data_IF_406248160049
#
_entry.id   IF_406248160049
#
_cell.length_a   1.000
_cell.length_b   1.000
_cell.length_c   1.000
_cell.angle_alpha   90.00
_cell.angle_beta   90.00
_cell.angle_gamma   90.00
#
_symmetry.space_group_name_H-M   'P 1'
#
loop_
_entity.id
_entity.type
_entity.pdbx_description
1 polymer ?
#
# COMPACT_ATOMS: atom_id res chain seq x y z
N UNK A 1 8.43 -15.08 -1.63
CA UNK A 1 6.80 -15.38 -1.12
C UNK A 1 5.97 -14.44 -2.34
N UNK A 2 6.12 -13.79 -3.20
CA UNK A 2 5.53 -13.62 -4.52
C UNK A 2 5.10 -14.96 -5.43
N UNK A 3 5.74 -15.87 -4.74
CA UNK A 3 4.76 -17.02 -6.01
C UNK A 3 3.72 -18.03 -5.35
N UNK A 4 3.23 -17.38 -4.32
CA UNK A 4 2.12 -17.84 -3.40
C UNK A 4 0.97 -17.03 -4.34
N UNK A 5 1.12 -15.70 -3.97
CA UNK A 5 0.62 -14.53 -5.32
C UNK A 5 0.30 -15.03 -6.06
N UNK A 6 1.75 -15.54 -7.17
CA UNK A 6 1.22 -16.13 -8.57
C UNK A 6 0.16 -17.23 -8.67
N UNK A 7 0.67 -18.25 -7.47
CA UNK A 7 -0.62 -19.62 -7.23
C UNK A 7 -2.38 -18.98 -7.54
N UNK A 8 -2.08 -17.79 -6.77
CA UNK A 8 -3.86 -17.07 -6.34
C UNK A 8 -4.05 -16.53 -7.67
N UNK A 9 -3.27 -15.82 -8.95
CA UNK A 9 -3.40 -15.70 -9.85
C UNK A 9 -2.94 -14.24 -10.00
N UNK A 10 -2.37 -13.56 -9.16
CA UNK A 10 -1.59 -12.48 -9.37
C UNK A 10 -0.48 -12.65 -10.85
N UNK A 11 -0.53 -11.65 -11.22
CA UNK A 11 0.68 -11.36 -12.31
C UNK A 11 1.55 -10.81 -11.69
N UNK A 12 2.78 -11.17 -11.56
CA UNK A 12 3.85 -11.17 -10.72
C UNK A 12 4.88 -10.93 -11.76
N UNK A 13 5.91 -10.28 -11.76
CA UNK A 13 7.45 -9.71 -12.44
C UNK A 13 8.10 -9.48 -11.09
N UNK A 14 8.93 -10.61 -11.54
CA UNK A 14 10.33 -10.44 -9.96
C UNK A 14 11.51 -9.72 -10.50
N UNK A 15 11.70 -9.20 -9.26
CA UNK A 15 13.04 -7.96 -9.56
C UNK A 15 13.88 -8.98 -9.81
N UNK A 16 14.68 -8.57 -11.02
CA UNK A 16 16.15 -9.05 -11.68
C UNK A 16 17.21 -7.81 -11.52
N UNK A 17 16.78 -6.70 -11.14
CA UNK A 17 18.01 -5.82 -10.87
C UNK A 17 17.76 -5.17 -9.23
N UNK A 18 18.83 -4.94 -8.46
CA UNK A 18 18.85 -4.29 -7.16
C UNK A 18 17.93 -2.97 -7.37
N UNK A 19 17.11 -2.70 -6.91
CA UNK A 19 16.53 -1.18 -6.75
C UNK A 19 16.83 -0.91 -5.18
N UNK A 20 17.00 0.70 -4.83
CA UNK A 20 16.38 1.08 -3.68
C UNK A 20 15.23 2.20 -3.29
N UNK A 21 15.05 2.44 -2.17
CA UNK A 21 14.53 3.28 -1.78
C UNK A 21 14.75 4.33 -1.75
N UNK A 22 14.50 5.80 -2.17
CA UNK A 22 14.59 6.83 -2.15
C UNK A 22 15.28 7.33 -1.24
N UNK A 23 16.17 8.42 -1.03
CA UNK A 23 16.41 9.13 0.59
C UNK A 23 15.12 10.16 0.89
N UNK A 24 14.44 10.31 -0.15
CA UNK A 24 12.85 11.54 0.03
C UNK A 24 12.22 10.44 0.73
N UNK A 25 11.82 9.08 0.43
CA UNK A 25 11.09 8.20 0.67
C UNK A 25 11.46 7.30 2.13
N UNK A 26 12.94 7.77 2.63
CA UNK A 26 13.47 6.84 3.56
C UNK A 26 13.49 8.28 4.85
N UNK A 27 13.28 9.16 4.20
CA UNK A 27 12.74 10.39 5.21
C UNK A 27 12.04 10.67 5.84
N UNK A 28 10.63 10.07 5.14
CA UNK A 28 9.39 10.11 5.49
C UNK A 28 9.03 8.97 6.66
N UNK A 29 9.46 7.58 5.90
CA UNK A 29 9.44 6.44 6.69
C UNK A 29 11.07 5.63 6.64
N UNK A 30 11.24 5.99 7.84
CA UNK A 30 12.42 5.45 8.18
C UNK A 30 12.73 4.04 8.76
N UNK A 31 11.70 3.54 9.13
CA UNK A 31 11.65 2.60 10.25
C UNK A 31 10.73 0.81 9.76
N UNK A 32 10.86 0.72 8.53
CA UNK A 32 10.36 0.07 7.71
C UNK A 32 9.83 -1.53 8.04
N UNK A 33 9.14 -2.45 8.13
CA UNK A 33 9.25 -3.96 8.63
C UNK A 33 10.01 -4.44 7.66
N UNK A 34 10.59 -5.49 8.01
CA UNK A 34 12.03 -6.05 7.92
C UNK A 34 11.72 -6.86 6.22
N UNK A 35 10.10 -8.09 6.96
CA UNK A 35 9.59 -8.88 5.80
C UNK A 35 9.26 -8.12 4.99
N UNK A 36 8.34 -6.60 4.91
CA UNK A 36 7.86 -5.86 4.18
C UNK A 36 8.94 -4.96 3.02
N UNK A 37 10.40 -4.77 3.73
CA UNK A 37 11.90 -4.76 2.63
C UNK A 37 12.19 -5.82 2.15
N UNK A 38 11.80 -6.95 2.22
CA UNK A 38 12.71 -8.57 1.86
C UNK A 38 11.40 -8.33 0.69
N UNK A 39 10.35 -8.30 0.77
CA UNK A 39 8.92 -8.41 -0.12
C UNK A 39 9.35 -7.09 -1.30
N UNK A 40 9.77 -6.26 -0.91
CA UNK A 40 9.70 -5.09 -2.12
C UNK A 40 11.07 -5.32 -2.81
N UNK A 41 12.12 -6.22 -2.11
CA UNK A 41 13.20 -6.53 -3.05
C UNK A 41 12.80 -7.94 -3.81
N UNK A 42 11.68 -8.33 -3.78
CA UNK A 42 11.07 -10.03 -4.63
C UNK A 42 10.83 -9.53 -5.42
N UNK A 43 9.86 -8.65 -6.14
CA UNK A 43 9.20 -7.89 -7.31
C UNK A 43 9.39 -6.57 -7.53
N UNK A 44 9.19 -6.54 -9.13
CA UNK A 44 9.02 -4.86 -9.70
C UNK A 44 7.36 -4.68 -9.97
N UNK A 45 6.54 -5.93 -10.47
CA UNK A 45 5.18 -5.87 -10.66
C UNK A 45 4.14 -6.83 -9.56
N UNK A 46 3.10 -6.37 -8.91
CA UNK A 46 2.58 -7.14 -8.77
C UNK A 46 1.09 -6.73 -9.07
N UNK A 47 0.33 -7.07 -9.71
CA UNK A 47 -1.44 -6.48 -10.19
C UNK A 47 -2.14 -7.79 -10.00
N UNK A 48 -3.52 -7.55 -9.78
CA UNK A 48 -4.45 -8.73 -9.81
C UNK A 48 -4.77 -8.59 -11.57
N UNK A 49 -5.56 -10.23 -12.07
CA UNK A 49 -5.49 -10.18 -13.21
C UNK A 49 -6.26 -9.07 -14.13
N UNK A 50 -6.99 -8.22 -13.75
CA UNK A 50 -7.83 -6.73 -14.24
C UNK A 50 -6.43 -5.82 -14.11
N UNK A 51 -5.50 -5.66 -13.85
CA UNK A 51 -4.95 -4.77 -13.67
C UNK A 51 -5.45 -3.14 -13.12
N UNK A 52 -6.27 -3.50 -11.87
CA UNK A 52 -7.15 -2.56 -11.54
C UNK A 52 -6.66 -2.25 -9.79
N UNK A 53 -5.97 -3.41 -9.42
CA UNK A 53 -5.20 -3.27 -8.06
C UNK A 53 -3.64 -3.84 -8.44
N UNK A 54 -2.71 -2.97 -7.20
CA UNK A 54 -1.68 -3.55 -7.38
C UNK A 54 -0.57 -3.04 -5.89
N UNK A 55 0.35 -3.46 -5.80
CA UNK A 55 1.39 -3.46 -4.49
C UNK A 55 2.19 -2.48 -4.87
N UNK A 56 2.70 -1.13 -4.46
CA UNK A 56 3.19 -0.19 -5.02
C UNK A 56 4.51 -0.67 -4.79
N UNK A 57 5.58 -0.97 -5.44
CA UNK A 57 7.10 -1.59 -5.94
C UNK A 57 8.62 -0.02 -5.72
N UNK A 58 9.28 -0.74 -5.68
CA UNK A 58 10.27 0.70 -5.08
C UNK A 58 10.27 1.64 -6.21
N UNK A 59 9.91 1.31 -7.61
CA UNK A 59 9.46 2.11 -8.66
C UNK A 59 8.81 3.31 -8.13
N UNK A 60 7.43 2.56 -7.54
CA UNK A 60 6.47 3.27 -7.28
C UNK A 60 7.01 4.33 -6.43
N UNK A 61 7.57 4.15 -5.36
CA UNK A 61 7.82 4.71 -4.07
C UNK A 61 8.77 6.03 -5.05
N UNK A 62 9.85 5.75 -5.29
CA UNK A 62 10.92 6.55 -6.09
C UNK A 62 10.23 7.10 -6.70
N UNK A 63 8.52 7.63 -7.29
CA UNK A 63 8.35 8.03 -8.57
C UNK A 63 8.80 8.16 -10.24
N UNK A 64 9.23 6.43 -10.42
CA UNK A 64 10.11 5.99 -10.82
C UNK A 64 9.03 5.02 -12.35
N UNK A 65 7.90 4.80 -12.03
CA UNK A 65 6.85 4.15 -12.35
C UNK A 65 6.05 4.81 -13.48
N UNK A 66 5.73 4.09 -14.84
CA UNK A 66 4.50 5.05 -15.26
C UNK A 66 3.26 4.37 -14.93
N UNK A 67 3.19 4.36 -13.91
CA UNK A 67 1.76 3.92 -13.18
C UNK A 67 0.19 4.90 -12.80
N UNK A 68 -0.72 5.33 -13.60
CA UNK A 68 -1.41 5.90 -13.54
C UNK A 68 -2.27 6.83 -12.57
N UNK A 69 -1.19 5.97 -10.79
CA UNK A 69 -2.27 6.67 -10.17
C UNK A 69 -0.55 6.50 -9.17
N UNK A 70 -0.37 7.51 -8.42
CA UNK A 70 1.12 7.87 -7.66
C UNK A 70 0.60 6.80 -6.25
N UNK A 71 1.84 6.64 -5.29
CA UNK A 71 1.59 5.80 -4.46
C UNK A 71 0.80 6.80 -3.07
N UNK A 72 1.61 7.97 -3.44
CA UNK A 72 0.59 9.11 -1.95
C UNK A 72 -0.31 9.69 -2.68
N UNK A 73 -1.25 9.00 -3.73
CA UNK A 73 -2.60 9.18 -4.44
C UNK A 73 -3.41 9.87 -4.03
N UNK A 74 -3.95 9.25 -3.02
CA UNK A 74 -5.14 9.33 -1.55
C UNK A 74 -4.64 10.39 -1.23
N UNK A 75 -3.65 10.40 -0.36
CA UNK A 75 -3.52 11.59 0.31
C UNK A 75 -3.05 13.19 -0.65
N UNK A 76 -2.96 12.96 -1.39
CA UNK A 76 -2.75 13.82 -2.52
C UNK A 76 -4.41 14.27 -2.83
N UNK A 77 -5.24 13.61 -2.92
CA UNK A 77 -6.78 13.93 -3.62
C UNK A 77 -7.63 14.48 -1.99
N UNK A 78 -7.11 13.52 -0.63
CA UNK A 78 -7.83 14.09 0.60
C UNK A 78 -7.21 15.73 0.82
N UNK A 79 -6.15 16.20 0.45
CA UNK A 79 -5.33 17.59 0.50
C UNK A 79 -6.31 18.36 -0.53
N UNK A 80 -6.07 18.32 -1.35
CA UNK A 80 -6.81 19.05 -2.83
C UNK A 80 -8.18 18.98 -2.88
N UNK A 81 -8.95 18.58 -1.49
CA UNK A 81 -10.26 18.91 -1.16
C UNK A 81 -10.68 19.17 -0.16
N UNK A 82 -9.27 19.66 1.12
CA UNK A 82 -9.37 20.35 2.14
C UNK A 82 -8.97 21.79 1.86
N UNK A 83 -8.42 22.27 0.82
CA UNK A 83 -7.59 23.15 0.00
C UNK A 83 -7.13 24.49 1.04
N UNK A 84 -7.44 25.10 1.54
CA UNK A 84 -6.88 25.94 2.59
C UNK A 84 -6.55 25.68 3.79
N UNK A 85 -7.63 24.50 4.04
CA UNK A 85 -7.66 24.26 5.68
C UNK A 85 -6.22 24.04 6.52
N UNK A 86 -5.66 24.34 7.03
CA UNK A 86 -4.47 24.08 7.45
C UNK A 86 -4.45 22.80 8.85
N UNK A 87 -5.19 23.47 9.24
CA UNK A 87 -5.71 21.85 10.67
C UNK A 87 -6.34 20.69 10.10
N UNK A 88 -7.22 20.55 9.39
CA UNK A 88 -7.74 19.36 8.31
C UNK A 88 -6.20 18.94 7.76
N UNK A 89 -5.52 19.31 7.06
CA UNK A 89 -4.40 19.19 5.98
C UNK A 89 -3.65 18.82 6.62
N UNK A 90 -3.26 19.21 7.96
CA UNK A 90 -2.10 18.21 9.11
C UNK A 90 -2.94 17.35 9.51
N UNK A 91 -4.07 16.81 9.79
CA UNK A 91 -4.43 15.54 10.18
C UNK A 91 -4.12 14.81 9.41
N UNK A 92 -4.51 14.66 7.94
CA UNK A 92 -4.15 13.75 6.42
C UNK A 92 -2.79 13.72 6.84
N UNK A 93 -2.20 14.76 6.82
CA UNK A 93 -0.66 14.83 6.61
C UNK A 93 0.04 13.63 7.63
N UNK A 94 -0.36 14.12 9.14
CA UNK A 94 -0.21 13.03 10.07
C UNK A 94 -0.51 11.47 10.03
N UNK A 95 -1.60 11.46 9.32
CA UNK A 95 -2.40 9.98 9.31
C UNK A 95 -1.30 9.03 8.26
N UNK A 96 -0.80 9.70 7.58
CA UNK A 96 -0.03 9.23 6.29
C UNK A 96 1.45 9.47 6.49
N UNK A 97 1.69 10.11 7.41
CA UNK A 97 3.14 10.35 8.22
C UNK A 97 3.57 8.82 8.53
N UNK A 98 2.95 7.76 8.86
CA UNK A 98 2.57 6.90 10.10
C UNK A 98 2.08 5.73 9.16
N UNK A 99 1.57 5.85 8.64
CA UNK A 99 0.64 4.88 7.28
C UNK A 99 1.59 4.96 5.87
N UNK A 100 2.27 3.80 5.53
CA UNK A 100 2.88 3.84 4.47
C UNK A 100 1.37 3.10 3.07
N UNK A 101 0.87 3.16 2.18
CA UNK A 101 0.00 2.55 1.23
C UNK A 101 1.29 1.60 0.38
N UNK A 102 0.88 0.66 0.90
CA UNK A 102 1.28 -0.49 -0.24
C UNK A 102 1.05 -1.21 -1.15
N UNK A 103 -0.63 -1.37 -1.33
CA UNK A 103 -1.59 -1.36 -2.54
C UNK A 103 -2.45 -0.70 -2.54
N UNK A 104 -3.05 -0.41 -3.33
CA UNK A 104 -4.17 0.50 -3.89
C UNK A 104 -4.95 -0.40 -5.12
N UNK A 105 -6.64 -0.41 -5.04
CA UNK A 105 -7.20 -1.01 -5.90
C UNK A 105 -7.96 0.30 -6.68
N UNK A 106 -8.21 0.54 -7.71
CA UNK A 106 -9.10 1.57 -8.24
C UNK A 106 -10.21 1.16 -9.17
N UNK A 107 -10.75 0.13 -9.46
CA UNK A 107 -11.71 -0.28 -9.97
C UNK A 107 -13.05 -0.10 -8.91
N UNK A 108 -14.30 0.98 -9.31
CA UNK A 108 -15.18 1.03 -8.39
C UNK A 108 -14.72 2.19 -7.47
N UNK A 109 -15.05 1.75 -5.89
CA UNK A 109 -14.19 2.38 -5.06
C UNK A 109 -12.76 2.73 -4.75
N UNK A 110 -12.47 3.67 -5.05
CA UNK A 110 -10.86 3.59 -4.35
C UNK A 110 -10.82 3.02 -3.00
N UNK A 111 -9.57 2.11 -2.46
CA UNK A 111 -9.37 1.25 -1.94
C UNK A 111 -8.04 0.81 -1.52
N UNK A 112 -6.96 0.95 -0.69
CA UNK A 112 -6.44 0.82 -0.05
C UNK A 112 -5.82 -0.10 1.26
N UNK A 113 -4.77 -0.22 0.90
CA UNK A 113 -3.81 -1.59 2.20
C UNK A 113 -2.38 -0.51 2.41
N UNK A 114 -2.46 -0.10 3.94
CA UNK A 114 -1.46 0.54 4.42
C UNK A 114 -0.54 -0.34 5.81
N UNK A 115 0.41 -0.06 5.49
CA UNK A 115 1.35 -0.58 6.99
C UNK A 115 1.65 0.89 7.94
N UNK A 116 1.05 0.25 9.33
CA UNK A 116 1.31 1.36 10.47
C UNK A 116 2.80 0.99 10.89
N UNK A 117 3.43 2.64 11.01
CA UNK A 117 4.74 2.83 11.90
C UNK A 117 4.48 3.07 13.05
N UNK A 118 3.68 3.83 13.34
CA UNK A 118 3.80 3.44 14.80
C UNK A 118 3.72 2.41 15.96
N UNK A 119 4.57 3.17 17.48
CA UNK A 119 4.74 2.48 18.05
C UNK A 119 4.34 1.45 18.92
N UNK A 120 2.68 1.70 18.31
CA UNK A 120 1.68 0.95 19.33
C UNK A 120 1.39 0.18 18.22
N UNK A 121 1.09 0.15 17.17
CA UNK A 121 0.90 -0.67 15.93
C UNK A 121 1.75 -0.95 14.67
N UNK A 122 2.74 -0.94 15.00
CA UNK A 122 4.15 -1.31 14.45
C UNK A 122 3.47 -2.49 13.22
N UNK A 123 3.75 -2.47 12.68
CA UNK A 123 3.62 -3.57 11.01
C UNK A 123 2.25 -3.68 10.84
N UNK A 124 1.32 -3.41 11.82
CA UNK A 124 -0.10 -3.68 11.32
C UNK A 124 -0.43 -3.61 10.12
N UNK A 125 -1.52 -4.06 9.47
CA UNK A 125 -2.00 -3.66 8.41
C UNK A 125 -3.13 -3.24 8.34
N UNK A 126 -3.67 -2.27 7.92
CA UNK A 126 -5.05 -1.64 7.40
C UNK A 126 -5.51 -1.16 6.13
N UNK A 127 -6.70 -1.34 5.98
CA UNK A 127 -7.49 -1.48 4.91
C UNK A 127 -8.59 0.02 4.71
N UNK A 128 -8.55 1.12 4.17
CA UNK A 128 -9.23 2.24 3.79
C UNK A 128 -9.77 2.23 2.69
N UNK A 129 -11.02 3.11 2.35
CA UNK A 129 -11.63 3.40 1.27
C UNK A 129 -12.08 5.08 1.14
N UNK A 130 -12.64 5.53 -0.03
CA UNK A 130 -12.69 6.58 -0.45
C UNK A 130 -14.47 6.88 0.19
N UNK A 131 -14.84 7.96 0.43
CA UNK A 131 -14.07 8.95 0.65
C UNK A 131 -13.29 9.35 1.43
N UNK A 132 -13.32 9.42 2.83
CA UNK A 132 -12.86 9.50 3.93
C UNK A 132 -11.58 8.63 4.03
N UNK A 133 -10.21 8.45 3.19
CA UNK A 133 -9.45 7.42 3.26
C UNK A 133 -9.06 7.36 4.84
N UNK A 134 -9.06 8.38 5.61
CA UNK A 134 -8.26 8.32 6.99
C UNK A 134 -8.92 8.05 7.90
N UNK A 135 -10.52 8.55 7.48
CA UNK A 135 -11.14 7.86 9.07
C UNK A 135 -11.63 6.79 8.94
N UNK A 136 -11.58 5.96 6.97
CA UNK A 136 -12.40 4.17 6.75
C UNK A 136 -11.22 3.52 7.30
N UNK A 137 -10.21 4.38 8.05
CA UNK A 137 -8.80 2.91 7.99
C UNK A 137 -9.41 2.15 9.29
N UNK A 138 -9.70 0.85 8.85
CA UNK A 138 -9.57 -0.28 9.52
C UNK A 138 -8.62 -1.14 9.52
N UNK A 139 -8.57 -1.52 10.97
CA UNK A 139 -7.76 -3.15 11.08
C UNK A 139 -7.80 -4.26 10.06
N UNK A 140 -7.12 -4.62 9.44
CA UNK A 140 -6.80 -5.93 8.55
C UNK A 140 -6.76 -7.13 9.27
N UNK A 141 -5.42 -6.70 9.46
CA UNK A 141 -4.35 -8.27 10.11
C UNK A 141 -3.08 -7.77 10.94
N UNK A 142 -2.58 -8.11 11.85
CA UNK A 142 -1.50 -8.12 12.68
C UNK A 142 0.02 -7.95 12.35
N UNK A 143 0.07 -8.36 10.90
CA UNK A 143 1.77 -7.88 10.19
C UNK A 143 1.68 -8.22 8.85
N UNK A 144 2.09 -7.86 7.89
CA UNK A 144 2.80 -7.86 6.20
C UNK A 144 2.74 -9.35 6.04
N UNK A 145 3.26 -10.64 6.61
CA UNK A 145 3.35 -11.54 6.42
C UNK A 145 2.08 -12.84 6.50
N UNK A 146 1.07 -12.48 7.40
CA UNK A 146 -0.36 -12.34 7.51
C UNK A 146 -0.87 -12.21 6.29
N UNK A 147 -0.93 -10.95 5.82
CA UNK A 147 -1.89 -10.02 4.95
C UNK A 147 -1.21 -10.64 3.48
N UNK A 148 -0.15 -11.63 3.42
CA UNK A 148 0.34 -12.61 2.52
C UNK A 148 -0.66 -13.49 2.79
N UNK A 149 -0.78 -13.97 3.72
CA UNK A 149 -1.64 -15.37 4.04
C UNK A 149 -2.70 -15.32 3.61
N UNK A 150 -3.18 -13.77 3.51
CA UNK A 150 -4.80 -13.63 3.70
C UNK A 150 -4.93 -13.66 2.14
N UNK A 151 -4.38 -13.08 1.38
CA UNK A 151 -4.22 -12.95 -0.22
C UNK A 151 -3.97 -14.26 -1.07
N UNK A 152 -3.57 -14.88 -0.49
CA UNK A 152 -2.71 -16.54 -0.80
C UNK A 152 -3.77 -17.72 -0.56
N UNK A 153 -4.72 -17.05 0.12
CA UNK A 153 -5.93 -18.33 0.61
C UNK A 153 -7.51 -18.03 0.40
N UNK A 154 -8.48 -19.00 0.50
CA UNK A 154 -9.52 -19.12 -0.36
C UNK A 154 -10.43 -17.95 0.92
N UNK A 155 -9.82 -17.21 1.64
CA UNK A 155 -10.36 -16.21 2.82
C UNK A 155 -11.02 -15.68 2.23
N UNK A 156 -12.65 -15.11 2.23
CA UNK A 156 -13.47 -14.63 1.84
C UNK A 156 -13.58 -12.76 2.66
N UNK A 157 -12.77 -12.48 3.76
CA UNK A 157 -12.57 -10.98 3.90
C UNK A 157 -13.16 -10.18 2.19
N UNK A 158 -14.47 -9.78 2.65
CA UNK A 158 -14.93 -8.95 1.30
C UNK A 158 -13.76 -7.61 1.15
N UNK A 159 -13.21 -6.84 2.11
CA UNK A 159 -12.15 -6.11 1.86
C UNK A 159 -11.02 -6.29 0.84
N UNK A 160 -10.66 -7.46 0.58
CA UNK A 160 -9.53 -8.39 -0.48
C UNK A 160 -9.99 -8.74 -1.37
N UNK A 161 -10.92 -8.54 -1.86
CA UNK A 161 -11.65 -8.98 -3.16
C UNK A 161 -11.27 -8.18 -4.24
N UNK A 162 -11.39 -6.86 -3.92
CA UNK A 162 -10.12 -5.83 -4.95
C UNK A 162 -9.47 -6.40 -5.76
N UNK A 163 -8.31 -6.85 -4.84
CA UNK A 163 -7.06 -6.98 -4.59
C UNK A 163 -6.92 -8.17 -5.27
N UNK A 164 -7.38 -9.16 -5.59
CA UNK A 164 -7.53 -10.74 -5.69
C UNK A 164 -7.61 -11.08 -7.11
#
# INVERSE_FOLDING_TARGET
MIEALRNRGFVVQERTEANELSSDFLQRYNNLPTDYLKFLNEFQLITNKDNNAWFNSIEDFNGESDSGFRWDEYEMMSLEALGDDEEACNEICNFWNIHIPIAIAVEGEYQYLCIDLSTENYGKIYYGLEPEFEDSADLLCNSFNQLLELLSSDNEDSRLISFK
#
